data_IF_692254144864
#
_entry.id   IF_692254144864
#
_cell.length_a   1.000
_cell.length_b   1.000
_cell.length_c   1.000
_cell.angle_alpha   90.00
_cell.angle_beta   90.00
_cell.angle_gamma   90.00
#
_symmetry.space_group_name_H-M   'P 1'
#
loop_
_entity.id
_entity.type
_entity.pdbx_description
1 polymer ?
#
# COMPACT_ATOMS: atom_id res chain seq x y z
N UNK A 1 26.24 18.02 -9.74
CA UNK A 1 26.12 17.83 -8.86
C UNK A 1 25.50 17.82 -7.63
N UNK A 2 24.21 17.89 -8.59
CA UNK A 2 22.87 17.88 -7.11
C UNK A 2 22.26 16.79 -7.69
N UNK A 3 22.10 16.08 -8.11
CA UNK A 3 21.12 14.53 -8.39
C UNK A 3 20.76 13.72 -7.55
N UNK A 4 21.71 13.62 -6.33
CA UNK A 4 21.55 13.23 -5.33
C UNK A 4 20.68 13.99 -4.30
N UNK A 5 20.43 15.22 -4.03
CA UNK A 5 19.68 15.93 -3.18
C UNK A 5 18.13 15.58 -3.59
N UNK A 6 18.24 15.72 -5.28
CA UNK A 6 17.06 15.32 -6.03
C UNK A 6 16.21 13.84 -6.15
N UNK A 7 17.27 13.18 -5.40
CA UNK A 7 17.01 11.43 -5.33
C UNK A 7 16.35 11.74 -4.01
N UNK A 8 16.54 11.96 -2.92
CA UNK A 8 16.11 12.18 -1.52
C UNK A 8 15.10 12.85 -1.31
N UNK A 9 14.90 14.20 -2.10
CA UNK A 9 13.50 14.34 -2.38
C UNK A 9 12.52 13.76 -2.62
N UNK A 10 12.54 13.40 -3.95
CA UNK A 10 11.85 12.29 -4.87
C UNK A 10 11.89 10.70 -3.56
N UNK A 11 12.78 10.27 -2.47
CA UNK A 11 12.41 9.18 -1.88
C UNK A 11 11.71 9.37 -0.63
N UNK A 12 11.59 11.20 -0.57
CA UNK A 12 10.52 11.95 0.85
C UNK A 12 9.11 11.72 -0.13
N UNK A 13 9.48 12.00 -1.27
CA UNK A 13 7.47 12.38 -1.75
C UNK A 13 7.17 10.79 -2.10
N UNK A 14 7.89 9.70 -2.53
CA UNK A 14 7.72 8.74 -3.29
C UNK A 14 6.23 7.74 -2.05
N UNK A 15 6.25 8.25 -0.72
CA UNK A 15 5.45 7.62 0.07
C UNK A 15 3.76 8.36 -0.41
N UNK A 16 3.81 9.60 -0.44
CA UNK A 16 2.57 10.29 -0.93
C UNK A 16 1.81 9.81 -1.92
N UNK A 17 2.51 10.01 -3.52
CA UNK A 17 2.10 9.46 -4.42
C UNK A 17 1.77 7.84 -4.45
N UNK A 18 2.24 7.12 -3.91
CA UNK A 18 2.32 5.79 -3.86
C UNK A 18 1.15 5.17 -2.84
N UNK A 19 0.32 6.28 -2.22
CA UNK A 19 -1.08 5.64 -1.24
C UNK A 19 -2.44 5.99 -1.81
N UNK A 20 -1.93 6.05 -3.32
CA UNK A 20 -3.43 6.29 -4.23
C UNK A 20 -2.94 6.08 -5.93
N UNK A 21 -2.51 5.03 -6.15
CA UNK A 21 -2.62 5.28 -7.73
C UNK A 21 -4.22 4.96 -7.59
N UNK A 22 -4.36 6.03 -8.60
CA UNK A 22 -6.00 5.79 -9.42
C UNK A 22 -6.28 4.65 -9.91
N UNK A 23 -7.63 4.25 -9.40
CA UNK A 23 -7.95 3.09 -10.11
C UNK A 23 -8.00 3.52 -11.67
N UNK A 24 -7.23 3.31 -12.02
CA UNK A 24 -7.08 3.17 -13.80
C UNK A 24 -8.04 2.41 -14.10
N UNK A 25 -9.32 2.61 -14.82
CA UNK A 25 -10.06 1.97 -15.87
C UNK A 25 -9.52 2.62 -17.32
N UNK A 26 -8.27 1.86 -17.89
CA UNK A 26 -8.04 1.55 -19.25
C UNK A 26 -7.74 0.31 -19.86
N UNK A 27 -8.78 -0.17 -20.69
CA UNK A 27 -8.14 -1.37 -21.51
C UNK A 27 -6.95 -1.08 -22.71
N UNK A 28 -6.31 -1.77 -22.53
CA UNK A 28 -5.05 -2.16 -23.69
C UNK A 28 -3.96 -3.23 -23.62
N UNK A 29 -4.76 -4.21 -23.83
CA UNK A 29 -3.94 -5.40 -24.45
C UNK A 29 -2.66 -5.75 -24.39
N UNK A 30 -1.43 -6.01 -23.78
CA UNK A 30 -0.29 -6.90 -24.55
C UNK A 30 0.61 -7.60 -23.56
N UNK A 31 -0.03 -9.69 -23.59
CA UNK A 31 1.65 -9.66 -23.08
C UNK A 31 1.62 -10.11 -21.83
N UNK A 32 1.81 -11.43 -21.43
CA UNK A 32 2.61 -12.08 -19.80
C UNK A 32 1.82 -11.96 -18.97
N UNK A 33 1.07 -13.15 -18.42
CA UNK A 33 0.74 -13.22 -17.05
C UNK A 33 -0.76 -12.94 -16.70
N UNK A 34 -1.72 -13.87 -16.40
CA UNK A 34 -3.28 -13.68 -15.77
C UNK A 34 -3.12 -12.67 -14.81
N UNK A 35 -3.47 -11.35 -15.42
CA UNK A 35 -3.49 -10.34 -14.12
C UNK A 35 -5.13 -10.19 -14.03
N UNK A 36 -5.60 -11.35 -13.31
CA UNK A 36 -6.98 -11.05 -13.00
C UNK A 36 -7.21 -9.64 -12.29
N UNK A 37 -7.86 -8.62 -13.15
CA UNK A 37 -7.99 -6.84 -12.63
C UNK A 37 -9.00 -7.05 -11.58
N UNK A 38 -9.23 -7.69 -11.02
CA UNK A 38 -10.17 -7.65 -9.36
C UNK A 38 -8.43 -8.14 -8.90
N UNK A 39 -7.81 -8.67 -8.68
CA UNK A 39 -6.49 -9.49 -7.95
C UNK A 39 -5.32 -8.26 -7.89
N UNK A 40 -4.91 -7.22 -6.59
CA UNK A 40 -4.06 -6.21 -6.62
C UNK A 40 -3.15 -7.23 -5.76
N UNK A 41 -2.01 -7.40 -5.83
CA UNK A 41 -0.58 -7.63 -5.20
C UNK A 41 0.68 -6.72 -5.36
N UNK A 42 1.23 -6.90 -4.38
CA UNK A 42 2.91 -6.85 -3.99
C UNK A 42 3.48 -7.90 -4.25
N UNK A 43 4.73 -7.36 -5.41
CA UNK A 43 5.51 -8.76 -5.33
C UNK A 43 6.35 -8.54 -3.81
N UNK A 44 6.97 -9.99 -4.08
CA UNK A 44 7.74 -10.30 -2.79
C UNK A 44 9.14 -8.96 -2.41
N UNK A 45 8.42 -7.90 -1.16
CA UNK A 45 9.27 -7.16 -0.88
C UNK A 45 10.15 -7.26 0.15
N UNK A 46 11.01 -7.12 0.01
CA UNK A 46 12.68 -7.10 1.21
C UNK A 46 12.11 -6.36 2.66
N UNK A 47 12.55 -7.18 3.80
CA UNK A 47 12.33 -6.79 4.58
C UNK A 47 13.52 -7.27 6.16
N UNK A 48 13.82 -6.62 7.01
CA UNK A 48 15.34 -7.22 7.79
C UNK A 48 15.71 -8.49 8.32
N UNK A 49 14.45 -9.46 7.86
CA UNK A 49 14.48 -10.65 8.49
C UNK A 49 13.70 -11.89 7.59
N UNK A 50 13.59 -10.88 6.24
CA UNK A 50 13.06 -11.89 5.08
C UNK A 50 12.33 -11.21 4.16
N UNK A 51 11.41 -11.77 3.33
CA UNK A 51 10.71 -11.32 2.10
C UNK A 51 9.47 -11.27 2.62
N UNK A 52 8.38 -10.51 1.74
CA UNK A 52 6.72 -10.59 2.27
C UNK A 52 6.21 -9.82 1.07
N UNK A 53 5.14 -10.76 0.78
CA UNK A 53 4.05 -10.32 -0.06
C UNK A 53 3.08 -10.13 0.88
N UNK A 54 2.00 -9.32 -0.19
CA UNK A 54 0.63 -9.19 0.10
C UNK A 54 -0.84 -8.90 -0.86
N UNK A 55 -1.47 -8.99 -1.44
CA UNK A 55 -2.31 -9.13 -1.91
C UNK A 55 -3.88 -8.88 -1.50
N UNK A 56 -4.59 -8.54 -2.05
CA UNK A 56 -6.32 -8.03 -2.17
C UNK A 56 -6.99 -8.38 -3.16
N UNK A 57 -8.03 -9.13 -3.00
CA UNK A 57 -8.91 -9.26 -4.41
C UNK A 57 -10.23 -8.73 -3.77
N UNK A 58 -10.79 -8.14 -4.95
CA UNK A 58 -11.87 -7.57 -4.82
C UNK A 58 -13.02 -8.97 -5.20
N UNK A 59 -14.11 -8.81 -4.07
CA UNK A 59 -15.22 -9.48 -4.11
C UNK A 59 -16.19 -8.61 -4.37
N UNK A 60 -16.85 -7.69 -4.07
CA UNK A 60 -17.65 -6.62 -3.97
C UNK A 60 -17.41 -5.45 -5.18
N UNK A 61 -18.15 -5.26 -5.64
CA UNK A 61 -18.31 -3.66 -6.94
C UNK A 61 -17.43 -2.57 -6.35
N UNK A 62 -17.63 -2.56 -4.81
CA UNK A 62 -16.75 -1.40 -4.30
C UNK A 62 -15.86 -2.09 -3.33
N UNK A 63 -14.77 -1.70 -3.28
CA UNK A 63 -13.85 -2.24 -2.21
C UNK A 63 -13.72 -2.20 -1.40
N UNK A 64 -14.14 -2.28 0.25
CA UNK A 64 -14.31 -2.29 1.32
C UNK A 64 -12.84 -2.42 2.14
N UNK A 65 -12.56 -3.53 1.58
CA UNK A 65 -10.82 -3.69 2.69
C UNK A 65 -10.22 -2.85 2.46
N UNK A 66 -9.44 -2.38 3.09
CA UNK A 66 -7.91 -1.67 3.49
C UNK A 66 -6.66 -2.79 3.90
N UNK A 67 -5.84 -2.28 3.37
CA UNK A 67 -4.41 -2.65 4.31
C UNK A 67 -3.39 -1.72 3.85
N UNK A 68 -2.06 -2.03 4.82
CA UNK A 68 -1.27 -1.33 5.11
C UNK A 68 -0.19 -2.21 5.73
N UNK A 69 1.41 -1.56 5.19
CA UNK A 69 2.74 -2.38 5.32
C UNK A 69 3.52 -1.33 5.95
N UNK A 70 4.11 -1.27 6.69
CA UNK A 70 4.83 -0.44 7.34
C UNK A 70 6.58 -0.86 7.27
N UNK A 71 7.20 -1.10 6.88
CA UNK A 71 8.67 -1.62 6.97
C UNK A 71 9.57 -0.92 8.11
N UNK A 72 9.86 -1.38 9.04
CA UNK A 72 10.94 -0.26 9.95
C UNK A 72 12.31 -1.36 10.20
N UNK A 73 13.24 -0.96 10.73
CA UNK A 73 15.24 -1.53 10.82
C UNK A 73 14.60 -3.15 11.55
N UNK A 74 13.73 -2.80 12.81
CA UNK A 74 13.74 -3.20 14.06
C UNK A 74 12.43 -4.17 14.36
N UNK A 75 10.97 -3.69 13.28
CA UNK A 75 9.62 -3.83 13.31
C UNK A 75 9.59 -3.78 11.75
N UNK A 76 7.68 -4.46 11.57
CA UNK A 76 7.11 -4.33 10.62
C UNK A 76 5.60 -3.89 11.21
N UNK A 77 4.84 -3.41 10.85
CA UNK A 77 3.56 -2.66 11.17
C UNK A 77 2.89 -3.38 9.70
N UNK A 78 1.53 -4.49 9.87
CA UNK A 78 0.76 -5.21 9.14
C UNK A 78 -0.69 -4.97 9.76
N UNK A 79 -1.73 -4.09 8.75
CA UNK A 79 -2.91 -3.58 9.19
C UNK A 79 -3.34 -4.37 7.83
N UNK A 80 -4.72 -4.97 8.45
CA UNK A 80 -5.60 -5.50 7.77
C UNK A 80 -7.20 -4.91 8.32
N UNK A 81 -7.97 -4.35 7.34
CA UNK A 81 -9.10 -3.77 7.83
C UNK A 81 -9.90 -4.04 7.05
N UNK A 82 -10.79 -5.01 7.24
CA UNK A 82 -12.32 -5.83 6.54
C UNK A 82 -13.34 -4.20 7.02
N UNK A 83 -13.84 -4.08 5.62
CA UNK A 83 -14.60 -2.57 5.80
C UNK A 83 -16.05 -3.25 5.39
N UNK A 84 -17.28 -2.36 5.99
CA UNK A 84 -18.89 -2.92 5.94
C UNK A 84 -19.07 -1.19 5.68
N UNK A 85 -20.30 -1.48 4.54
CA UNK A 85 -21.38 -0.34 4.80
C UNK A 85 -20.57 0.71 4.34
N UNK A 86 -19.61 0.65 3.48
CA UNK A 86 -18.44 1.91 2.73
C UNK A 86 -17.16 1.51 3.02
N UNK A 87 -16.03 2.49 2.40
CA UNK A 87 -14.96 2.25 2.30
C UNK A 87 -14.39 2.96 3.64
N UNK A 88 -15.01 4.03 3.89
CA UNK A 88 -15.18 5.22 4.82
C UNK A 88 -14.08 4.59 6.01
N UNK A 89 -14.92 3.66 6.98
CA UNK A 89 -14.25 3.19 7.97
C UNK A 89 -12.73 2.78 7.59
N UNK A 90 -12.51 1.78 7.19
CA UNK A 90 -11.25 0.70 7.02
C UNK A 90 -10.40 1.88 6.39
N UNK A 91 -10.83 2.47 5.52
CA UNK A 91 -10.17 3.51 4.69
C UNK A 91 -9.29 4.62 5.52
N UNK A 92 -10.17 5.68 6.82
CA UNK A 92 -9.43 6.09 8.17
C UNK A 92 -8.43 5.33 8.94
N UNK A 93 -8.75 4.34 9.11
CA UNK A 93 -7.99 3.33 9.61
C UNK A 93 -6.63 2.92 8.98
N UNK A 94 -6.59 2.80 7.78
CA UNK A 94 -5.44 3.04 6.85
C UNK A 94 -4.63 3.81 6.87
N UNK A 95 -4.89 5.14 6.84
CA UNK A 95 -4.47 6.29 6.91
C UNK A 95 -3.88 6.94 7.94
N UNK A 96 -4.37 6.48 9.30
CA UNK A 96 -4.12 7.36 10.12
C UNK A 96 -4.06 6.16 11.81
N UNK A 97 -3.80 5.29 11.76
CA UNK A 97 -3.79 4.35 12.74
C UNK A 97 -2.28 3.91 13.12
N UNK A 98 -1.38 3.78 11.87
CA UNK A 98 0.19 3.63 11.92
C UNK A 98 0.66 5.06 12.97
N UNK A 99 0.15 6.09 11.88
CA UNK A 99 0.25 7.53 12.39
C UNK A 99 0.26 7.67 13.67
N UNK A 100 -0.53 7.28 14.10
CA UNK A 100 -1.02 7.49 15.40
C UNK A 100 -0.50 7.28 16.77
N UNK A 101 0.03 5.45 16.71
CA UNK A 101 0.89 4.68 17.12
C UNK A 101 1.96 5.02 17.24
N UNK A 102 2.98 5.67 16.16
CA UNK A 102 4.09 6.70 15.95
C UNK A 102 4.05 7.75 16.87
N UNK A 103 3.48 8.52 16.56
CA UNK A 103 2.90 9.78 17.52
C UNK A 103 2.91 9.87 18.89
N UNK A 104 2.55 8.43 19.41
CA UNK A 104 2.60 8.23 21.11
C UNK A 104 4.33 7.91 21.12
N UNK A 105 4.57 9.03 22.02
CA UNK A 105 6.01 8.54 22.42
C UNK A 105 6.01 8.25 23.59
N UNK A 106 6.20 6.74 23.62
CA UNK A 106 6.88 5.87 24.87
C UNK A 106 7.76 6.08 25.37
#
# INVERSE_FOLDING_TARGET
MFSWLARLALACWGPLARRYAPMSKDDDNSGSGANDALIWCRDLEKHSFGEFSFAVVQANEVIEDHSQVETGRDATFVGVYDGHGGPEASRFISDHLFLHLMSERF
#
